data_IF_849736222298
#
_entry.id   IF_849736222298
#
_cell.length_a   1.000
_cell.length_b   1.000
_cell.length_c   1.000
_cell.angle_alpha   90.00
_cell.angle_beta   90.00
_cell.angle_gamma   90.00
#
_symmetry.space_group_name_H-M   'P 1'
#
loop_
_entity.id
_entity.type
_entity.pdbx_description
1 polymer ?
#
# COMPACT_ATOMS: atom_id res chain seq x y z
N UNK A 1 -24.65 -1.83 -16.52
CA UNK A 1 -24.66 -1.17 -15.16
C UNK A 1 -25.22 -2.00 -14.06
N UNK A 2 -26.29 -3.07 -14.06
CA UNK A 2 -27.05 -3.98 -13.86
C UNK A 2 -26.08 -5.20 -12.95
N UNK A 3 -24.86 -5.89 -14.53
CA UNK A 3 -23.95 -6.44 -13.96
C UNK A 3 -23.06 -6.90 -13.32
N UNK A 4 -22.50 -5.25 -13.32
CA UNK A 4 -21.30 -4.67 -12.86
C UNK A 4 -21.71 -4.76 -10.96
N UNK A 5 -22.93 -4.20 -11.32
CA UNK A 5 -23.37 -3.91 -9.37
C UNK A 5 -23.29 -5.45 -8.84
N UNK A 6 -24.10 -6.63 -9.46
CA UNK A 6 -24.36 -7.68 -9.03
C UNK A 6 -22.88 -8.32 -9.15
N UNK A 7 -22.13 -8.20 -9.93
CA UNK A 7 -20.75 -8.75 -9.28
C UNK A 7 -20.42 -8.33 -8.60
N UNK A 8 -19.57 -6.82 -8.17
CA UNK A 8 -19.27 -6.49 -6.83
C UNK A 8 -20.22 -6.29 -5.54
N UNK A 9 -21.72 -6.86 -5.39
CA UNK A 9 -22.40 -7.71 -4.84
C UNK A 9 -22.13 -9.18 -4.14
N UNK A 10 -21.75 -9.84 -5.11
CA UNK A 10 -21.55 -10.91 -4.67
C UNK A 10 -19.54 -11.17 -4.46
N UNK A 11 -19.01 -10.23 -4.91
CA UNK A 11 -17.16 -9.86 -4.21
C UNK A 11 -17.51 -9.74 -3.03
N UNK A 12 -18.25 -8.61 -2.92
CA UNK A 12 -18.53 -8.59 -1.51
C UNK A 12 -19.25 -9.53 -0.31
N UNK A 13 -20.07 -10.58 -0.27
CA UNK A 13 -20.26 -11.10 -0.35
C UNK A 13 -19.62 -12.77 -0.23
N UNK A 14 -18.64 -13.30 -0.60
CA UNK A 14 -17.16 -13.45 -0.84
C UNK A 14 -16.46 -13.45 0.21
N UNK A 15 -16.39 -12.18 0.64
CA UNK A 15 -15.16 -11.29 1.46
C UNK A 15 -15.87 -11.40 3.13
N UNK A 16 -17.26 -11.48 2.94
CA UNK A 16 -18.01 -11.23 4.20
C UNK A 16 -17.18 -12.02 5.50
N UNK A 17 -17.38 -13.23 4.99
CA UNK A 17 -16.85 -14.35 6.41
C UNK A 17 -15.50 -13.23 6.65
N UNK A 18 -14.83 -13.20 6.21
CA UNK A 18 -13.27 -12.37 6.25
C UNK A 18 -13.48 -10.92 7.16
N UNK A 19 -14.46 -10.69 7.10
CA UNK A 19 -15.20 -9.16 7.60
C UNK A 19 -15.64 -9.57 8.75
N UNK A 20 -17.17 -10.57 8.74
CA UNK A 20 -17.30 -10.68 9.90
C UNK A 20 -16.31 -10.78 11.06
N UNK A 21 -15.23 -12.17 10.77
CA UNK A 21 -14.29 -12.59 11.53
C UNK A 21 -13.41 -11.62 12.28
N UNK A 22 -13.36 -10.47 11.29
CA UNK A 22 -12.32 -9.47 11.98
C UNK A 22 -11.02 -9.37 11.46
N UNK A 23 -11.07 -10.59 10.54
CA UNK A 23 -9.89 -10.89 9.20
C UNK A 23 -9.03 -10.13 8.21
N UNK A 24 -10.16 -9.22 7.93
CA UNK A 24 -10.46 -8.49 6.77
C UNK A 24 -9.99 -7.25 7.13
N UNK A 25 -8.91 -6.55 6.76
CA UNK A 25 -8.48 -5.05 6.99
C UNK A 25 -9.32 -3.71 5.93
N UNK A 26 -8.75 -4.00 4.71
CA UNK A 26 -9.70 -3.37 3.69
C UNK A 26 -9.55 -3.78 2.33
N UNK A 27 -10.45 -3.80 1.80
CA UNK A 27 -10.07 -3.79 0.22
C UNK A 27 -9.47 -2.97 -0.81
N UNK A 28 -9.03 -3.24 -1.41
CA UNK A 28 -7.71 -2.56 -2.21
C UNK A 28 -8.36 -2.61 -3.86
N UNK A 29 -9.04 -1.13 -4.55
CA UNK A 29 -9.18 -0.97 -5.60
C UNK A 29 -7.87 -0.75 -6.78
N UNK A 30 -7.47 -1.25 -7.12
CA UNK A 30 -6.03 -0.71 -7.73
C UNK A 30 -6.37 0.39 -9.33
N UNK A 31 -6.46 1.28 -9.66
CA UNK A 31 -6.72 1.57 -10.87
C UNK A 31 -6.05 1.99 -11.82
N UNK A 32 -5.70 1.43 -13.12
CA UNK A 32 -4.74 1.22 -13.95
C UNK A 32 -4.21 2.73 -14.66
N UNK A 33 -3.09 2.78 -14.97
CA UNK A 33 -2.58 4.04 -15.60
C UNK A 33 -3.27 5.18 -16.29
N UNK A 34 -3.79 4.47 -17.33
CA UNK A 34 -4.35 5.39 -18.52
C UNK A 34 -5.78 5.68 -17.74
N UNK A 35 -6.20 5.76 -16.65
CA UNK A 35 -7.17 5.91 -16.09
C UNK A 35 -7.08 7.17 -15.27
N UNK A 36 -7.34 8.35 -16.18
CA UNK A 36 -7.15 9.77 -15.76
C UNK A 36 -7.98 9.72 -14.72
N UNK A 37 -7.96 11.33 -14.27
CA UNK A 37 -8.74 11.78 -13.44
C UNK A 37 -10.10 12.46 -14.07
N UNK A 38 -11.15 11.79 -13.31
CA UNK A 38 -12.77 10.94 -13.82
C UNK A 38 -13.35 11.55 -12.07
N UNK A 39 -13.59 12.25 -11.47
CA UNK A 39 -14.14 11.87 -10.39
C UNK A 39 -15.68 11.46 -10.38
N UNK A 40 -16.31 11.93 -11.87
CA UNK A 40 -18.13 11.60 -11.69
C UNK A 40 -18.12 9.67 -11.64
N UNK A 41 -17.00 9.32 -11.90
CA UNK A 41 -17.11 7.98 -12.58
C UNK A 41 -16.62 7.01 -11.21
N UNK A 42 -15.29 7.78 -10.64
CA UNK A 42 -15.14 7.29 -9.62
C UNK A 42 -16.18 7.25 -8.35
N UNK A 43 -16.93 8.58 -8.08
CA UNK A 43 -17.83 8.39 -7.10
C UNK A 43 -18.87 7.70 -7.51
N UNK A 44 -19.67 7.54 -8.56
CA UNK A 44 -20.56 6.76 -9.13
C UNK A 44 -19.81 5.49 -8.70
N UNK A 45 -18.57 4.87 -8.46
CA UNK A 45 -18.07 3.65 -7.97
C UNK A 45 -18.35 3.76 -6.55
N UNK A 46 -18.08 4.47 -5.88
CA UNK A 46 -18.58 4.86 -4.21
C UNK A 46 -19.76 4.72 -3.78
N UNK A 47 -20.78 5.40 -5.02
CA UNK A 47 -22.03 5.10 -4.01
C UNK A 47 -22.36 3.47 -3.81
N UNK A 48 -21.67 2.51 -4.97
CA UNK A 48 -21.66 1.03 -4.40
C UNK A 48 -21.36 0.62 -3.23
N UNK A 49 -20.23 1.15 -2.70
CA UNK A 49 -19.48 0.24 -1.71
C UNK A 49 -20.44 0.13 -0.03
N UNK A 50 -20.32 -1.13 0.19
CA UNK A 50 -21.27 -1.28 1.45
C UNK A 50 -20.14 -0.93 2.45
N UNK A 51 -20.65 -0.06 3.50
CA UNK A 51 -20.15 0.52 4.40
C UNK A 51 -19.56 -0.33 5.83
N UNK A 52 -19.98 -1.57 5.50
CA UNK A 52 -19.07 -2.38 6.53
C UNK A 52 -17.87 -2.87 5.89
N UNK A 53 -17.52 -2.18 4.65
CA UNK A 53 -16.15 -3.15 4.55
C UNK A 53 -15.44 -1.72 4.24
N UNK A 54 -14.21 -1.73 4.63
CA UNK A 54 -12.87 -0.51 4.07
C UNK A 54 -12.31 -0.92 2.99
N UNK A 55 -12.55 0.54 2.61
CA UNK A 55 -11.53 0.33 0.95
C UNK A 55 -10.65 1.27 0.58
N UNK A 56 -9.40 1.18 0.22
CA UNK A 56 -8.58 1.95 -0.21
C UNK A 56 -7.95 1.75 -1.67
N UNK A 57 -8.33 2.75 -2.21
CA UNK A 57 -8.43 3.46 -4.01
C UNK A 57 -6.67 3.81 -4.29
N UNK A 58 -6.41 3.08 -5.23
CA UNK A 58 -4.70 3.09 -5.92
C UNK A 58 -4.66 3.79 -7.17
N UNK A 59 -4.85 5.19 -7.01
CA UNK A 59 -4.12 6.00 -8.10
C UNK A 59 -2.70 5.66 -8.77
N UNK A 60 -2.57 5.39 -10.20
CA UNK A 60 -1.18 5.52 -10.66
C UNK A 60 -1.02 6.43 -12.16
N UNK A 61 -2.26 7.91 -11.63
CA UNK A 61 -1.97 8.50 -12.81
C UNK A 61 -2.02 10.06 -12.01
N UNK A 62 -0.82 10.89 -12.39
CA UNK A 62 -0.65 11.73 -11.56
C UNK A 62 -1.62 13.30 -11.88
N UNK A 63 -2.64 13.22 -12.67
CA UNK A 63 -4.44 13.91 -12.69
C UNK A 63 -4.78 13.70 -11.22
N UNK A 64 -4.66 12.57 -10.84
CA UNK A 64 -5.54 12.88 -9.20
C UNK A 64 -4.77 13.15 -8.36
N UNK A 65 -3.44 13.63 -8.51
CA UNK A 65 -2.59 14.56 -7.10
C UNK A 65 -3.36 15.71 -7.08
N UNK A 66 -4.74 15.91 -6.40
CA UNK A 66 -5.16 16.81 -6.14
C UNK A 66 -6.24 17.52 -5.01
N UNK A 67 -5.90 18.13 -4.53
CA UNK A 67 -7.04 18.42 -3.16
C UNK A 67 -8.47 17.91 -3.31
N UNK A 68 -9.36 18.07 -4.75
CA UNK A 68 -10.87 17.86 -5.12
C UNK A 68 -10.58 16.07 -4.80
N UNK A 69 -9.56 15.64 -4.90
CA UNK A 69 -9.65 13.75 -4.99
C UNK A 69 -9.53 13.75 -3.43
N UNK A 70 -8.70 14.39 -2.76
CA UNK A 70 -8.70 14.06 -1.33
C UNK A 70 -10.49 14.31 -0.27
N UNK A 71 -10.11 15.39 -0.64
CA UNK A 71 -11.98 15.37 -0.32
C UNK A 71 -12.99 14.75 -0.68
N UNK A 72 -13.28 14.23 -2.47
CA UNK A 72 -14.23 12.88 -2.31
C UNK A 72 -13.48 11.86 -1.58
N UNK A 73 -12.87 11.30 -1.37
CA UNK A 73 -12.04 9.98 -0.44
C UNK A 73 -12.14 10.27 0.75
N UNK A 74 -12.50 11.24 1.12
CA UNK A 74 -13.11 11.65 2.68
C UNK A 74 -14.49 11.38 2.48
N UNK A 75 -14.41 12.32 1.58
CA UNK A 75 -16.49 12.13 1.31
C UNK A 75 -17.02 10.45 1.86
N UNK A 76 -16.73 9.60 1.24
CA UNK A 76 -16.51 8.11 0.97
C UNK A 76 -15.89 7.38 2.13
N UNK A 77 -15.22 7.74 2.66
CA UNK A 77 -14.81 6.89 3.97
C UNK A 77 -13.64 5.88 3.28
N UNK A 78 -13.30 6.27 2.15
CA UNK A 78 -12.06 5.14 1.26
C UNK A 78 -10.53 6.20 1.37
N UNK A 79 -9.53 5.04 1.89
CA UNK A 79 -8.39 5.22 1.99
C UNK A 79 -7.79 5.44 1.03
N UNK A 80 -6.76 7.11 0.56
CA UNK A 80 -5.91 6.92 -0.38
C UNK A 80 -4.72 5.98 0.05
N UNK A 81 -4.43 5.19 -0.77
CA UNK A 81 -3.07 4.49 -0.74
C UNK A 81 -1.40 5.64 -1.13
N UNK A 82 -1.39 5.33 -0.25
CA UNK A 82 0.00 6.30 -0.10
C UNK A 82 1.63 5.29 -1.27
N UNK A 83 1.72 5.71 -2.34
CA UNK A 83 2.01 5.21 -2.71
C UNK A 83 3.84 5.18 -3.30
N UNK A 84 4.86 5.12 -3.19
CA UNK A 84 5.90 4.98 -4.22
C UNK A 84 6.30 4.10 -5.08
N UNK A 85 6.43 4.95 -6.17
CA UNK A 85 6.35 4.73 -7.42
C UNK A 85 6.95 5.37 -8.33
N UNK A 86 7.69 4.87 -9.33
CA UNK A 86 7.89 6.54 -10.54
C UNK A 86 7.23 7.17 -10.83
N UNK A 87 5.70 7.32 -10.85
CA UNK A 87 5.23 7.66 -11.77
C UNK A 87 4.29 8.77 -10.98
N UNK A 88 4.18 8.70 -9.80
CA UNK A 88 3.79 9.41 -8.69
C UNK A 88 4.70 10.10 -7.57
N UNK A 89 4.07 11.55 -7.03
CA UNK A 89 5.20 11.79 -5.78
C UNK A 89 5.20 11.54 -4.49
N UNK A 90 5.98 10.61 -4.14
CA UNK A 90 5.61 10.12 -2.64
C UNK A 90 5.30 10.74 -1.51
N UNK A 91 3.79 11.54 -1.70
CA UNK A 91 3.11 12.18 -0.86
C UNK A 91 2.19 11.24 -0.06
N UNK A 92 1.89 11.55 1.24
CA UNK A 92 1.42 11.09 2.14
C UNK A 92 -0.28 12.12 2.23
N UNK A 93 -1.62 11.10 2.22
CA UNK A 93 -2.53 11.80 1.90
C UNK A 93 -3.35 11.22 2.74
N UNK A 94 -3.77 11.65 3.96
CA UNK A 94 -4.04 10.55 5.11
C UNK A 94 -6.18 10.82 5.46
N UNK A 95 -6.89 10.03 4.32
CA UNK A 95 -8.45 9.92 3.84
C UNK A 95 -9.53 9.67 4.96
N UNK A 96 -8.93 8.67 5.58
CA UNK A 96 -10.09 7.97 6.53
C UNK A 96 -9.35 7.98 7.99
N UNK A 97 -10.26 7.34 8.61
CA UNK A 97 -9.41 6.68 10.04
C UNK A 97 -8.44 5.28 9.99
N UNK A 98 -7.77 5.21 8.86
CA UNK A 98 -6.94 4.09 8.78
C UNK A 98 -6.07 4.65 7.63
N UNK A 99 -4.44 4.04 7.59
CA UNK A 99 -4.07 4.54 5.98
C UNK A 99 -3.00 3.47 5.52
N UNK A 100 -3.09 3.22 4.44
CA UNK A 100 -2.30 1.98 3.74
C UNK A 100 -1.33 3.05 2.65
N UNK A 101 -0.43 1.66 3.03
CA UNK A 101 1.12 2.11 2.28
C UNK A 101 1.50 1.18 1.61
N UNK A 102 1.75 1.68 0.18
CA UNK A 102 2.56 0.88 -1.22
C UNK A 102 3.71 1.00 -1.53
N UNK A 103 4.40 0.53 -1.32
CA UNK A 103 5.98 0.45 -1.76
C UNK A 103 6.70 -0.04 -2.87
N UNK A 104 5.98 0.33 -4.05
CA UNK A 104 6.05 -0.66 -5.72
C UNK A 104 8.34 -0.71 -5.72
N UNK A 105 8.48 0.37 -5.69
CA UNK A 105 10.38 0.73 -6.10
C UNK A 105 10.27 1.94 -7.00
N UNK A 106 11.58 2.25 -7.52
CA UNK A 106 11.61 3.19 -7.88
C UNK A 106 12.15 2.92 -9.36
N UNK A 107 12.05 1.54 -9.56
CA UNK A 107 12.82 0.78 -10.51
C UNK A 107 12.68 1.06 -12.19
N UNK A 108 13.15 1.09 -13.44
CA UNK A 108 12.60 0.95 -14.19
C UNK A 108 11.71 0.06 -14.95
N UNK A 109 11.38 -0.57 -16.23
CA UNK A 109 10.30 -1.63 -16.44
C UNK A 109 11.30 -2.95 -16.24
N UNK A 110 10.67 -4.00 -14.79
CA UNK A 110 9.78 -3.68 -14.29
C UNK A 110 9.86 -2.95 -12.99
N UNK A 111 8.68 -2.04 -12.77
CA UNK A 111 9.22 -1.54 -11.61
C UNK A 111 9.25 -2.03 -10.05
N UNK A 112 8.87 -3.16 -9.88
CA UNK A 112 8.92 -4.13 -8.93
C UNK A 112 10.52 -4.34 -8.91
N UNK A 113 11.03 -4.77 -9.77
CA UNK A 113 12.68 -4.84 -9.59
C UNK A 113 13.20 -3.72 -9.31
N UNK A 114 13.61 -3.62 -7.58
CA UNK A 114 13.95 -2.78 -6.90
C UNK A 114 14.26 -2.78 -5.35
N UNK A 115 15.42 -3.08 -5.06
CA UNK A 115 15.97 -2.79 -3.73
C UNK A 115 15.88 -1.40 -3.14
N UNK A 116 15.65 -1.44 -2.61
CA UNK A 116 15.13 0.32 -2.08
C UNK A 116 16.86 0.46 -0.54
N UNK A 117 17.41 1.21 -0.98
CA UNK A 117 18.39 1.99 -0.25
C UNK A 117 17.91 2.21 1.27
N UNK A 118 18.42 1.64 2.42
CA UNK A 118 19.01 2.63 3.80
C UNK A 118 17.87 4.05 4.07
N UNK A 119 18.73 4.55 3.00
CA UNK A 119 18.40 6.24 2.92
C UNK A 119 16.62 6.27 2.64
N UNK A 120 16.46 5.60 1.45
CA UNK A 120 15.03 5.69 1.20
C UNK A 120 13.77 5.45 2.18
N UNK A 121 14.52 4.25 2.91
CA UNK A 121 13.80 3.40 3.83
C UNK A 121 13.15 4.59 4.87
N UNK A 122 14.75 5.29 5.40
CA UNK A 122 14.53 6.29 6.32
C UNK A 122 13.44 7.33 5.76
N UNK A 123 13.74 7.75 4.80
CA UNK A 123 12.46 9.01 4.26
C UNK A 123 11.29 8.26 4.55
N UNK A 124 11.26 7.09 4.59
CA UNK A 124 9.27 7.06 4.65
C UNK A 124 9.19 6.63 6.28
N UNK A 125 10.33 6.67 7.29
CA UNK A 125 10.59 6.29 8.73
C UNK A 125 9.62 7.60 9.19
N UNK A 126 9.63 8.76 9.24
CA UNK A 126 9.20 10.04 9.69
C UNK A 126 7.69 9.97 9.23
N UNK A 127 7.27 9.74 7.98
CA UNK A 127 6.05 9.56 7.04
C UNK A 127 5.03 8.74 7.85
N UNK A 128 5.75 7.61 7.92
CA UNK A 128 4.49 6.37 8.66
C UNK A 128 4.75 6.66 10.00
N UNK A 129 5.54 7.09 10.86
CA UNK A 129 5.57 7.45 12.52
C UNK A 129 3.87 8.20 12.87
N UNK A 130 4.22 9.83 11.09
CA UNK A 130 3.67 11.05 11.40
C UNK A 130 2.16 9.69 11.36
N UNK A 131 1.83 9.00 10.16
CA UNK A 131 0.51 8.66 10.27
C UNK A 131 0.31 7.82 11.44
N UNK A 132 1.25 6.89 11.83
CA UNK A 132 0.68 6.14 13.18
C UNK A 132 0.17 6.64 14.13
N UNK A 133 0.89 8.05 14.28
CA UNK A 133 -0.10 9.18 15.95
C UNK A 133 -1.59 9.77 15.19
N UNK A 134 -1.67 9.32 13.81
CA UNK A 134 -3.03 9.99 13.70
C UNK A 134 -4.50 8.75 13.27
N UNK A 135 -3.67 7.71 12.94
CA UNK A 135 -4.67 7.04 12.56
C UNK A 135 -4.44 5.44 13.32
N UNK A 136 -5.56 5.07 13.59
CA UNK A 136 -6.26 3.67 14.51
C UNK A 136 -5.43 2.83 13.90
N UNK A 137 -5.28 2.88 12.33
CA UNK A 137 -4.71 1.61 11.74
C UNK A 137 -3.64 2.04 10.50
N UNK A 138 -2.60 1.40 10.57
CA UNK A 138 -1.58 1.85 9.60
C UNK A 138 -1.27 0.17 8.74
N UNK A 139 -1.47 0.17 7.57
CA UNK A 139 -1.60 -0.82 6.68
C UNK A 139 0.22 -0.36 5.35
N UNK A 140 1.34 -1.35 5.77
CA UNK A 140 1.91 -1.53 4.93
C UNK A 140 2.68 -2.45 4.05
N UNK A 141 2.67 -2.14 2.35
CA UNK A 141 3.12 -3.34 2.01
C UNK A 141 4.26 -3.13 0.86
N UNK A 142 5.25 -3.98 0.89
CA UNK A 142 6.39 -3.77 0.32
C UNK A 142 5.89 -4.95 -0.81
N UNK A 143 5.70 -4.18 -1.90
CA UNK A 143 5.76 -4.64 -3.21
C UNK A 143 6.80 -5.08 -4.67
N UNK A 144 7.75 -4.56 -4.18
CA UNK A 144 9.20 -5.27 -4.77
C UNK A 144 9.50 -6.25 -4.52
N UNK A 145 8.74 -7.31 -5.26
CA UNK A 145 9.14 -8.40 -5.31
C UNK A 145 10.32 -9.79 -5.74
N UNK A 146 10.96 -8.91 -6.56
CA UNK A 146 12.49 -9.10 -7.20
C UNK A 146 13.25 -9.68 -6.19
N UNK A 147 13.68 -10.72 -6.62
CA UNK A 147 14.89 -11.54 -5.85
C UNK A 147 15.06 -11.28 -4.38
N UNK A 148 13.70 -11.52 -3.53
CA UNK A 148 13.19 -11.44 -2.18
C UNK A 148 13.72 -9.93 -1.47
N UNK A 149 13.72 -8.57 -2.30
CA UNK A 149 13.84 -7.27 -1.89
C UNK A 149 13.27 -6.65 -0.92
N UNK A 150 11.50 -7.09 -1.06
CA UNK A 150 10.23 -6.78 -0.13
C UNK A 150 10.53 -7.31 1.30
N UNK A 151 11.17 -8.86 1.78
CA UNK A 151 11.27 -8.68 3.22
C UNK A 151 12.20 -8.33 3.52
N UNK A 152 13.58 -8.11 2.92
CA UNK A 152 14.83 -7.47 3.65
C UNK A 152 14.10 -5.63 4.32
N UNK A 153 13.28 -5.43 2.82
CA UNK A 153 13.24 -3.77 3.05
C UNK A 153 12.06 -3.93 4.46
N UNK A 154 11.25 -4.74 4.20
CA UNK A 154 10.50 -4.69 5.66
C UNK A 154 10.99 -5.07 6.81
N UNK A 155 11.51 -5.95 6.94
CA UNK A 155 12.26 -5.96 7.88
C UNK A 155 13.36 -5.14 8.83
N UNK A 156 13.51 -3.97 7.56
CA UNK A 156 14.22 -2.72 7.92
C UNK A 156 13.79 -1.62 8.68
N UNK A 157 12.70 -1.37 7.49
CA UNK A 157 11.33 -0.50 8.09
C UNK A 157 10.92 -0.66 9.74
N UNK A 158 10.64 -1.97 9.69
CA UNK A 158 10.11 -2.47 11.20
C UNK A 158 11.14 -1.84 12.15
N UNK A 159 12.22 -2.39 11.94
CA UNK A 159 13.46 -2.16 12.84
C UNK A 159 13.81 -0.91 13.38
N UNK A 160 13.54 0.09 12.08
CA UNK A 160 13.67 1.78 12.31
C UNK A 160 11.85 2.09 13.19
N UNK A 161 11.03 1.75 12.80
CA UNK A 161 10.26 1.84 13.66
C UNK A 161 10.16 1.25 15.00
N UNK A 162 10.81 0.42 15.31
CA UNK A 162 11.30 -0.06 17.05
C UNK A 162 9.58 -1.28 17.17
N UNK A 163 9.11 -2.10 15.37
CA UNK A 163 8.24 -2.90 15.39
C UNK A 163 8.27 -4.47 15.26
N UNK A 164 9.81 -4.48 14.93
CA UNK A 164 11.06 -5.53 15.18
C UNK A 164 10.72 -6.87 15.81
N UNK A 165 9.58 -8.17 15.99
CA UNK A 165 9.94 -9.10 16.83
C UNK A 165 11.58 -9.61 17.06
N UNK A 166 11.17 -10.06 17.63
CA UNK A 166 12.56 -11.41 18.37
C UNK A 166 13.24 -12.35 17.04
N UNK A 167 11.62 -13.03 16.65
CA UNK A 167 11.85 -13.97 15.37
C UNK A 167 12.08 -13.42 13.75
N UNK A 168 11.78 -12.28 13.93
CA UNK A 168 12.04 -11.31 12.45
C UNK A 168 13.52 -11.01 12.92
N UNK A 169 13.93 -10.48 13.79
CA UNK A 169 15.07 -10.16 14.03
C UNK A 169 16.06 -11.44 13.91
N UNK A 170 15.69 -12.56 13.96
CA UNK A 170 16.93 -13.53 13.83
C UNK A 170 16.06 -13.93 12.37
N UNK A 171 15.35 -13.96 11.51
CA UNK A 171 15.35 -14.18 10.33
C UNK A 171 16.44 -13.10 9.40
N UNK A 172 16.38 -12.11 9.58
CA UNK A 172 16.84 -11.01 9.60
C UNK A 172 18.63 -11.31 9.53
N UNK A 173 18.70 -11.76 10.39
CA UNK A 173 20.31 -11.57 10.58
C UNK A 173 20.51 -12.95 9.62
N UNK A 174 19.37 -14.07 9.72
CA UNK A 174 19.61 -15.36 9.15
C UNK A 174 20.35 -14.69 7.14
N UNK A 175 19.11 -13.77 7.15
CA UNK A 175 19.48 -13.35 5.50
C UNK A 175 20.60 -12.62 5.21
N UNK A 176 21.45 -12.07 5.94
CA UNK A 176 22.47 -11.00 5.91
C UNK A 176 24.06 -11.81 5.21
N UNK A 177 23.70 -12.98 6.55
CA UNK A 177 24.32 -14.12 6.56
C UNK A 177 24.59 -15.20 4.65
N UNK A 178 23.45 -15.15 4.50
CA UNK A 178 23.32 -15.80 2.99
C UNK A 178 23.50 -14.69 2.13
N UNK A 179 23.50 -13.58 2.15
CA UNK A 179 23.63 -12.36 0.84
C UNK A 179 25.41 -12.51 1.25
N UNK A 180 26.00 -12.23 2.36
CA UNK A 180 27.41 -12.53 2.42
C UNK A 180 27.87 -13.40 2.02
N UNK A 181 27.33 -14.57 2.05
CA UNK A 181 28.13 -15.82 1.39
C UNK A 181 28.14 -16.26 0.10
N UNK A 182 26.76 -15.72 -0.79
CA UNK A 182 26.91 -14.77 -2.00
C UNK A 182 27.80 -14.40 -2.96
N UNK A 183 27.81 -12.98 -1.93
CA UNK A 183 28.42 -12.10 -2.20
C UNK A 183 30.21 -12.62 -2.57
N UNK A 184 30.70 -13.46 -1.84
CA UNK A 184 32.01 -14.06 -1.96
C UNK A 184 32.18 -15.06 -2.67
N UNK A 185 31.01 -15.32 -3.58
CA UNK A 185 30.78 -16.69 -5.00
C UNK A 185 30.95 -16.00 -5.85
N UNK A 186 30.92 -14.59 -5.83
CA UNK A 186 30.49 -14.23 -7.29
C UNK A 186 31.77 -12.90 -7.10
N UNK A 187 32.69 -13.03 -6.29
CA UNK A 187 34.25 -12.03 -6.35
C UNK A 187 35.37 -12.86 -6.46
#
# INVERSE_FOLDING_TARGET
KEDIKADFEAYLNLMRPLQLEGKLGCLLIQLPPKYGYNPENLESFFELVDSNFRFAVEFRNLSWMRDETWELLEKYNVAYVNVDEPLLPPEVHLTTDFTYFRWHGRGERPWFDYRYSKTEINDWVPKVKSAAKKMRNVYGYFNNHFHGYAPENCLYLLEKLGLLSDEQKSYKDRMKVKQSQLGSFFS
#
